data_IF_738215393278
#
_entry.id   IF_738215393278
#
_cell.length_a   1.000
_cell.length_b   1.000
_cell.length_c   1.000
_cell.angle_alpha   90.00
_cell.angle_beta   90.00
_cell.angle_gamma   90.00
#
_symmetry.space_group_name_H-M   'P 1'
#
loop_
_entity.id
_entity.type
_entity.pdbx_description
1 polymer ?
#
# COMPACT_ATOMS: atom_id res chain seq x y z
N UNK A 1 -1.88 -14.73 -8.22
CA UNK A 1 -0.82 -13.94 -9.34
C UNK A 1 0.48 -13.99 -8.21
N UNK A 2 1.65 -13.99 -9.06
CA UNK A 2 2.61 -13.35 -8.14
C UNK A 2 3.22 -12.26 -8.80
N UNK A 3 3.33 -10.75 -8.44
CA UNK A 3 3.62 -9.34 -8.89
C UNK A 3 4.94 -9.61 -8.12
N UNK A 4 6.28 -9.58 -8.26
CA UNK A 4 7.57 -9.40 -7.99
C UNK A 4 8.29 -8.04 -8.80
N UNK A 5 8.43 -7.75 -8.32
CA UNK A 5 9.12 -5.99 -8.63
C UNK A 5 10.14 -5.16 -7.72
N UNK A 6 11.57 -4.97 -8.36
CA UNK A 6 12.22 -4.71 -7.18
C UNK A 6 12.35 -2.75 -7.69
N UNK A 7 12.31 -2.20 -6.87
CA UNK A 7 12.21 -0.51 -7.29
C UNK A 7 13.30 0.03 -6.16
N UNK A 8 14.11 0.99 -6.61
CA UNK A 8 15.11 1.70 -5.49
C UNK A 8 14.58 3.02 -5.44
N UNK A 9 14.76 3.38 -4.29
CA UNK A 9 14.04 4.72 -4.03
C UNK A 9 15.29 5.54 -3.20
N UNK A 10 15.23 6.78 -3.66
CA UNK A 10 16.25 7.62 -3.45
C UNK A 10 15.85 8.05 -1.83
N UNK A 11 15.20 7.54 -1.16
CA UNK A 11 14.71 7.97 0.59
C UNK A 11 15.43 6.78 1.28
N UNK A 12 15.43 7.19 3.06
CA UNK A 12 15.59 6.79 3.94
C UNK A 12 14.30 5.62 4.33
N UNK A 13 15.00 4.08 4.09
CA UNK A 13 14.27 2.90 4.88
C UNK A 13 13.11 2.85 5.81
N UNK A 14 13.44 3.90 6.71
CA UNK A 14 12.28 4.01 7.48
C UNK A 14 11.24 4.75 6.61
N UNK A 15 11.50 5.74 5.77
CA UNK A 15 10.42 6.55 5.24
C UNK A 15 9.57 5.73 4.46
N UNK A 16 10.16 4.92 3.42
CA UNK A 16 9.51 3.96 2.94
C UNK A 16 9.09 3.04 3.57
N UNK A 17 9.38 2.08 4.77
CA UNK A 17 9.01 1.22 4.82
C UNK A 17 7.44 2.10 5.79
N UNK A 18 7.67 3.43 6.39
CA UNK A 18 5.94 4.20 6.60
C UNK A 18 5.06 4.07 5.54
N UNK A 19 5.83 4.36 4.55
CA UNK A 19 4.51 4.45 3.31
C UNK A 19 4.56 3.02 3.08
N UNK A 20 4.99 1.78 2.81
CA UNK A 20 4.78 1.19 2.75
C UNK A 20 3.45 0.16 3.40
N UNK A 21 3.24 0.59 4.97
CA UNK A 21 2.71 0.46 5.91
C UNK A 21 1.65 1.16 5.87
N UNK A 22 1.65 2.32 5.36
CA UNK A 22 0.51 3.47 6.19
C UNK A 22 -0.51 3.02 4.91
N UNK A 23 -1.65 3.10 5.19
CA UNK A 23 -2.69 2.51 4.50
C UNK A 23 -3.32 3.83 3.29
N UNK A 24 -3.43 5.17 3.62
CA UNK A 24 -3.57 5.98 2.55
C UNK A 24 -2.31 6.17 1.73
N UNK A 25 -1.10 5.77 1.91
CA UNK A 25 -0.56 5.04 0.79
C UNK A 25 -0.47 4.24 0.10
N UNK A 26 -0.70 3.07 0.78
CA UNK A 26 -0.77 1.61 0.08
C UNK A 26 -2.32 1.81 -0.65
N UNK A 27 -3.77 3.27 -0.36
CA UNK A 27 -4.36 3.57 -1.55
C UNK A 27 -4.72 4.30 -2.43
N UNK A 28 -3.08 4.94 -2.41
CA UNK A 28 -2.87 5.31 -3.30
C UNK A 28 -1.90 5.25 -4.28
N UNK A 29 -1.49 3.87 -4.05
CA UNK A 29 -0.37 3.02 -4.87
C UNK A 29 -1.01 1.85 -5.45
N UNK A 30 -2.70 1.65 -5.26
CA UNK A 30 -3.41 0.73 -5.91
C UNK A 30 -3.82 1.25 -7.09
N UNK A 31 -3.63 0.84 -7.80
CA UNK A 31 -3.84 1.66 -9.45
C UNK A 31 -5.69 0.74 -9.33
N UNK A 32 -6.80 1.44 -9.12
CA UNK A 32 -7.98 1.24 -9.60
C UNK A 32 -8.90 0.27 -8.14
N UNK A 33 -7.91 1.09 -7.05
CA UNK A 33 -8.70 1.15 -5.81
C UNK A 33 -9.83 2.08 -5.48
N UNK A 34 -11.02 1.64 -5.94
CA UNK A 34 -12.12 1.79 -5.59
C UNK A 34 -12.91 2.50 -4.29
N UNK A 35 -12.40 1.30 -3.69
CA UNK A 35 -12.84 1.55 -1.88
C UNK A 35 -11.74 0.94 -1.00
N UNK A 36 -11.04 1.81 0.29
CA UNK A 36 -10.59 0.92 0.91
C UNK A 36 -11.16 1.34 2.46
N UNK A 37 -11.36 0.20 3.18
CA UNK A 37 -12.38 0.64 4.16
C UNK A 37 -11.47 -0.35 5.62
N UNK A 38 -11.24 0.37 6.46
CA UNK A 38 -10.11 -0.12 7.73
C UNK A 38 -11.25 -0.96 8.60
N UNK A 39 -11.29 -1.72 8.50
CA UNK A 39 -11.46 -3.09 9.44
C UNK A 39 -11.22 -3.47 10.84
N UNK A 40 -10.20 -2.77 10.98
CA UNK A 40 -9.71 -2.67 12.49
C UNK A 40 -8.44 -3.80 12.65
N UNK A 41 -7.65 -3.59 13.51
CA UNK A 41 -6.48 -4.43 13.70
C UNK A 41 -5.35 -4.52 12.70
N UNK A 42 -5.21 -3.10 12.28
CA UNK A 42 -4.27 -3.52 11.27
C UNK A 42 -4.82 -4.15 10.08
N UNK A 43 -5.81 -4.23 9.86
CA UNK A 43 -6.59 -4.74 8.59
C UNK A 43 -7.04 -3.71 7.93
N UNK A 44 -7.06 -4.01 6.48
CA UNK A 44 -8.03 -3.02 5.86
C UNK A 44 -8.33 -3.37 4.88
N UNK A 45 -9.65 -3.39 4.19
CA UNK A 45 -10.23 -4.42 2.61
C UNK A 45 -10.53 -3.10 1.67
N UNK A 46 -9.59 -3.44 0.61
CA UNK A 46 -9.68 -2.80 -0.58
C UNK A 46 -10.11 -3.31 -1.66
N UNK A 47 -11.13 -3.03 -2.22
CA UNK A 47 -11.83 -3.61 -3.54
C UNK A 47 -11.66 -2.77 -4.60
N UNK A 48 -10.34 -3.49 -6.10
CA UNK A 48 -10.10 -3.18 -6.90
C UNK A 48 -10.71 -3.53 -8.09
N UNK A 49 -10.98 -2.63 -8.99
CA UNK A 49 -11.59 -3.15 -10.17
C UNK A 49 -10.61 -3.20 -11.74
#
# INVERSE_FOLDING_TARGET
MKLSGTYEFDAPPEKVWQTLTSPDSLSACIPGCEKMESLGNDEYSATVT
#
